data_IF_317967889408
#
_entry.id   IF_317967889408
#
_cell.length_a   1.000
_cell.length_b   1.000
_cell.length_c   1.000
_cell.angle_alpha   90.00
_cell.angle_beta   90.00
_cell.angle_gamma   90.00
#
_symmetry.space_group_name_H-M   'P 1'
#
loop_
_entity.id
_entity.type
_entity.pdbx_description
1 polymer ?
#
# COMPACT_ATOMS: atom_id res chain seq x y z
N UNK A 1 -8.25 -3.09 -73.34
CA UNK A 1 -8.68 -2.18 -72.20
C UNK A 1 -9.15 -3.20 -70.92
N UNK A 2 -8.01 -3.22 -70.12
CA UNK A 2 -8.61 -4.28 -68.88
C UNK A 2 -8.83 -3.03 -67.66
N UNK A 3 -9.98 -3.08 -67.23
CA UNK A 3 -10.13 -2.49 -65.74
C UNK A 3 -9.45 -3.11 -64.60
N UNK A 4 -8.67 -3.15 -64.08
CA UNK A 4 -8.21 -3.69 -62.67
C UNK A 4 -9.00 -3.39 -61.78
N UNK A 5 -10.06 -4.21 -61.09
CA UNK A 5 -11.25 -3.60 -59.89
C UNK A 5 -9.91 -3.80 -58.57
N UNK A 6 -9.63 -2.57 -57.94
CA UNK A 6 -9.09 -2.08 -56.62
C UNK A 6 -10.38 -2.67 -55.66
N UNK A 7 -9.64 -3.64 -55.15
CA UNK A 7 -10.43 -4.20 -54.04
C UNK A 7 -10.03 -3.19 -52.72
N UNK A 8 -10.44 -2.45 -52.45
CA UNK A 8 -10.44 -1.64 -51.10
C UNK A 8 -10.80 -2.53 -49.50
N UNK A 9 -9.90 -2.87 -49.60
CA UNK A 9 -9.40 -3.28 -48.04
C UNK A 9 -9.81 -2.30 -46.53
N UNK A 10 -11.37 -2.51 -46.38
CA UNK A 10 -11.51 -1.93 -45.26
C UNK A 10 -11.30 -2.45 -44.01
N UNK A 11 -9.93 -2.30 -43.36
CA UNK A 11 -9.19 -2.71 -42.07
C UNK A 11 -10.08 -2.26 -41.28
N UNK A 12 -11.23 -2.83 -40.47
CA UNK A 12 -11.52 -2.31 -39.27
C UNK A 12 -11.11 -2.83 -38.29
N UNK A 13 -10.50 -1.47 -38.16
CA UNK A 13 -9.40 -2.11 -36.69
C UNK A 13 -10.61 -1.40 -35.38
N UNK A 14 -11.36 -2.38 -34.71
CA UNK A 14 -12.30 -2.56 -33.80
C UNK A 14 -10.75 -2.29 -32.61
N UNK A 15 -10.28 -0.70 -31.93
CA UNK A 15 -9.76 -0.29 -31.10
C UNK A 15 -10.69 -0.79 -29.80
N UNK A 16 -10.68 -2.28 -29.64
CA UNK A 16 -10.87 -2.08 -27.75
C UNK A 16 -10.54 -0.99 -27.04
N UNK A 17 -11.43 -0.46 -26.74
CA UNK A 17 -10.91 0.50 -25.75
C UNK A 17 -11.38 0.00 -24.40
N UNK A 18 -10.52 -0.78 -23.70
CA UNK A 18 -10.46 -1.15 -22.39
C UNK A 18 -10.61 -0.02 -21.95
N UNK A 19 -11.85 0.28 -21.48
CA UNK A 19 -12.27 1.25 -20.39
C UNK A 19 -11.88 0.57 -18.95
N UNK A 20 -10.55 1.17 -19.02
CA UNK A 20 -10.83 0.70 -17.44
C UNK A 20 -11.46 1.69 -16.67
N UNK A 21 -12.45 1.49 -15.89
CA UNK A 21 -13.29 1.83 -15.03
C UNK A 21 -12.36 1.86 -14.04
N UNK A 22 -12.28 2.94 -13.51
CA UNK A 22 -11.68 3.49 -12.23
C UNK A 22 -12.62 3.73 -11.94
N UNK A 23 -12.88 2.23 -10.94
CA UNK A 23 -13.56 1.88 -9.86
C UNK A 23 -13.89 3.33 -8.79
N UNK A 24 -14.33 4.29 -8.68
CA UNK A 24 -14.34 5.30 -7.75
C UNK A 24 -14.64 4.99 -6.51
N UNK A 25 -13.79 4.32 -5.76
CA UNK A 25 -13.93 3.38 -4.41
C UNK A 25 -13.93 4.64 -3.49
N UNK A 26 -14.89 4.73 -3.23
CA UNK A 26 -15.14 5.84 -1.45
C UNK A 26 -14.39 5.39 -0.25
N UNK A 27 -13.33 6.00 -0.38
CA UNK A 27 -12.38 6.21 0.59
C UNK A 27 -12.84 6.84 2.02
N UNK A 28 -12.93 6.03 3.27
CA UNK A 28 -13.36 6.26 4.28
C UNK A 28 -12.08 6.63 5.25
N UNK A 29 -12.25 7.45 6.18
CA UNK A 29 -11.27 7.55 6.77
C UNK A 29 -11.41 6.99 8.40
N UNK A 30 -10.58 5.73 8.64
CA UNK A 30 -10.57 4.97 9.81
C UNK A 30 -9.83 5.45 10.78
N UNK A 31 -9.64 4.74 12.06
CA UNK A 31 -8.68 4.08 13.00
C UNK A 31 -7.56 3.58 13.25
N UNK A 32 -6.72 3.60 13.54
CA UNK A 32 -5.22 2.70 13.69
C UNK A 32 -6.18 1.96 14.88
N UNK A 33 -7.03 2.15 15.45
CA UNK A 33 -7.59 1.14 17.17
C UNK A 33 -8.44 0.30 16.20
N UNK A 34 -8.64 0.44 15.20
CA UNK A 34 -9.48 -0.41 13.90
C UNK A 34 -8.72 -2.17 14.05
N UNK A 35 -7.59 -2.10 14.05
CA UNK A 35 -6.64 -3.31 13.78
C UNK A 35 -6.46 -4.25 14.85
N UNK A 36 -7.50 -3.36 16.00
CA UNK A 36 -7.07 -4.02 17.82
C UNK A 36 -8.64 -5.81 17.09
N UNK A 37 -8.43 -7.00 17.32
CA UNK A 37 -8.79 -8.07 17.16
C UNK A 37 -8.38 -8.96 15.38
N UNK A 38 -7.96 -8.10 14.63
CA UNK A 38 -7.65 -8.52 13.38
C UNK A 38 -6.39 -9.64 13.62
N UNK A 39 -6.92 -10.67 12.46
CA UNK A 39 -6.07 -11.62 12.81
C UNK A 39 -5.54 -12.59 11.37
N UNK A 40 -6.25 -12.16 10.48
CA UNK A 40 -5.69 -12.18 8.98
C UNK A 40 -5.73 -10.87 7.79
N UNK A 41 -4.81 -11.01 7.59
CA UNK A 41 -3.98 -10.06 6.68
C UNK A 41 -3.51 -11.06 5.01
N UNK A 42 -3.97 -9.82 4.45
CA UNK A 42 -3.95 -9.94 2.95
C UNK A 42 -2.89 -9.23 2.22
N UNK A 43 -1.46 -9.52 1.62
CA UNK A 43 -0.60 -8.80 1.32
C UNK A 43 -0.87 -8.49 -0.22
N UNK A 44 -0.75 -7.11 -0.80
CA UNK A 44 -1.19 -6.82 -1.97
C UNK A 44 0.08 -5.95 -2.37
N UNK A 45 1.12 -6.11 -2.87
CA UNK A 45 2.74 -5.47 -3.30
C UNK A 45 2.79 -5.65 -5.22
N UNK A 46 2.32 -4.18 -5.35
CA UNK A 46 2.65 -3.98 -7.05
C UNK A 46 3.94 -3.71 -7.00
N UNK A 47 4.84 -4.72 -6.53
CA UNK A 47 6.26 -4.36 -6.94
C UNK A 47 6.82 -5.74 -7.28
N UNK A 48 8.35 -6.11 -6.89
CA UNK A 48 9.16 -7.23 -7.33
C UNK A 48 8.51 -8.47 -6.04
N UNK A 49 8.58 -9.44 -6.38
CA UNK A 49 7.94 -10.58 -5.57
C UNK A 49 8.96 -10.55 -3.99
N UNK A 50 10.51 -10.08 -3.99
CA UNK A 50 11.48 -9.90 -3.56
C UNK A 50 10.86 -8.79 -1.93
N UNK A 51 10.37 -7.76 -2.73
CA UNK A 51 9.64 -6.53 -1.57
C UNK A 51 8.69 -7.36 -0.85
N UNK A 52 7.77 -7.88 -1.31
CA UNK A 52 6.67 -8.56 -0.74
C UNK A 52 7.42 -9.53 0.39
N UNK A 53 8.12 -10.44 0.41
CA UNK A 53 8.94 -11.03 1.02
C UNK A 53 9.53 -10.24 2.08
N UNK A 54 10.20 -9.34 1.74
CA UNK A 54 10.76 -8.22 2.90
C UNK A 54 9.57 -7.70 3.99
N UNK A 55 8.42 -7.73 3.44
CA UNK A 55 7.84 -7.23 4.14
C UNK A 55 7.04 -7.87 4.95
N UNK A 56 6.94 -9.16 4.47
CA UNK A 56 6.19 -10.53 5.59
C UNK A 56 7.61 -10.84 6.55
N UNK A 57 8.41 -10.34 5.83
CA UNK A 57 9.62 -11.22 7.12
C UNK A 57 9.75 -10.25 8.30
N UNK A 58 9.89 -8.92 7.50
CA UNK A 58 9.60 -7.67 8.89
C UNK A 58 8.67 -7.91 9.70
N UNK A 59 7.55 -8.04 9.23
CA UNK A 59 6.35 -7.75 10.28
C UNK A 59 6.23 -9.39 11.04
N UNK A 60 6.65 -10.79 10.73
CA UNK A 60 6.82 -11.56 11.46
C UNK A 60 7.72 -11.55 12.66
N UNK A 61 9.02 -11.00 12.20
CA UNK A 61 10.09 -10.60 12.96
C UNK A 61 9.69 -9.72 14.56
N UNK A 62 9.25 -8.67 13.84
CA UNK A 62 8.28 -8.00 14.95
C UNK A 62 7.65 -8.61 15.75
N UNK A 63 6.38 -8.93 15.38
CA UNK A 63 5.21 -10.03 16.18
C UNK A 63 5.70 -11.26 17.02
N UNK A 64 6.91 -12.05 16.30
CA UNK A 64 7.14 -12.93 17.49
C UNK A 64 7.97 -12.17 18.77
N UNK A 65 8.61 -11.50 18.15
CA UNK A 65 9.14 -10.61 19.75
C UNK A 65 8.38 -10.23 20.26
N UNK A 66 7.22 -10.08 19.65
CA UNK A 66 5.97 -9.54 21.08
C UNK A 66 4.96 -10.60 21.56
N UNK A 67 5.48 -12.21 21.00
CA UNK A 67 4.76 -13.35 21.23
C UNK A 67 3.37 -13.12 20.70
N UNK A 68 3.11 -12.73 19.42
CA UNK A 68 1.66 -11.98 18.77
C UNK A 68 1.77 -12.83 17.18
N UNK A 69 0.88 -13.24 16.82
CA UNK A 69 0.96 -13.71 15.28
C UNK A 69 -0.51 -13.60 14.42
N UNK A 70 0.12 -13.49 13.01
CA UNK A 70 -0.98 -12.95 12.13
C UNK A 70 -1.25 -13.85 10.89
N UNK A 71 -2.28 -14.39 10.64
CA UNK A 71 -2.68 -15.38 9.30
C UNK A 71 -2.29 -14.72 8.22
N UNK A 72 -1.59 -14.64 7.80
CA UNK A 72 -1.48 -14.48 5.97
C UNK A 72 -2.09 -15.35 4.70
N UNK A 73 -3.44 -14.73 4.17
CA UNK A 73 -4.38 -15.31 3.30
C UNK A 73 -3.68 -14.86 2.02
N UNK A 74 -4.20 -15.94 1.31
CA UNK A 74 -3.58 -15.97 -0.08
C UNK A 74 -5.15 -15.10 -0.83
N UNK A 75 -6.20 -15.02 -0.64
CA UNK A 75 -6.99 -14.27 -1.44
C UNK A 75 -7.54 -13.46 -0.33
N UNK A 76 -7.75 -11.80 -1.18
CA UNK A 76 -8.40 -10.80 -0.33
C UNK A 76 -9.49 -10.92 0.25
N UNK A 77 -10.36 -11.76 -0.25
CA UNK A 77 -11.93 -12.13 0.30
C UNK A 77 -11.92 -12.78 1.53
N UNK A 78 -10.58 -13.24 2.41
CA UNK A 78 -10.43 -14.07 3.14
C UNK A 78 -9.95 -13.51 4.85
N UNK A 79 -9.43 -12.65 3.98
CA UNK A 79 -8.89 -11.49 5.11
C UNK A 79 -9.39 -10.60 5.82
N UNK A 80 -9.22 -9.79 7.29
CA UNK A 80 -9.41 -8.49 7.62
C UNK A 80 -9.45 -7.09 6.96
N UNK A 81 -8.27 -7.36 6.96
CA UNK A 81 -7.67 -6.32 5.89
C UNK A 81 -6.44 -6.71 5.02
N UNK A 82 -6.18 -5.57 4.28
CA UNK A 82 -4.95 -5.77 3.43
C UNK A 82 -4.22 -4.37 3.42
N UNK A 83 -2.90 -4.96 3.57
CA UNK A 83 -1.55 -4.49 3.36
C UNK A 83 -1.28 -4.05 1.81
N UNK A 84 -0.93 -2.83 1.46
CA UNK A 84 -0.87 -2.62 -0.31
C UNK A 84 0.45 -1.68 -0.08
N UNK A 85 1.08 -2.25 -0.66
CA UNK A 85 2.28 -1.54 -1.09
C UNK A 85 2.58 -1.44 -2.60
N UNK A 86 3.32 -0.13 -2.80
CA UNK A 86 3.68 0.48 -4.22
C UNK A 86 4.57 1.65 -4.51
N UNK A 87 5.03 1.78 -5.52
CA UNK A 87 5.70 2.81 -5.82
C UNK A 87 5.24 3.34 -7.00
N UNK A 88 4.97 4.98 -6.23
CA UNK A 88 4.73 5.70 -7.07
C UNK A 88 5.93 6.85 -8.05
N UNK A 89 5.21 7.33 -9.09
CA UNK A 89 6.48 8.32 -9.71
C UNK A 89 5.88 9.86 -9.14
N UNK A 90 6.49 10.63 -8.76
CA UNK A 90 6.12 12.22 -8.63
C UNK A 90 7.01 12.76 -8.90
N UNK A 91 7.14 14.29 -9.71
CA UNK A 91 7.73 15.36 -9.97
C UNK A 91 7.74 15.87 -8.71
N UNK A 92 8.95 16.34 -8.26
CA UNK A 92 9.58 17.09 -7.29
C UNK A 92 10.60 18.34 -8.23
N UNK A 93 9.93 19.73 -7.61
CA UNK A 93 10.63 20.76 -7.51
C UNK A 93 11.65 21.30 -6.53
N UNK A 94 12.88 21.51 -7.21
CA UNK A 94 14.22 21.62 -6.26
C UNK A 94 14.60 22.92 -6.81
N UNK A 95 14.61 23.74 -5.82
CA UNK A 95 15.63 25.26 -5.95
C UNK A 95 17.08 25.03 -5.58
N UNK A 96 17.44 25.84 -6.35
CA UNK A 96 19.14 26.28 -6.02
C UNK A 96 19.30 27.34 -6.40
N UNK A 97 20.74 27.02 -6.05
CA UNK A 97 21.69 28.42 -6.71
C UNK A 97 21.57 28.66 -8.65
N UNK A 98 21.58 27.69 -8.98
CA UNK A 98 21.15 27.50 -10.54
C UNK A 98 19.50 27.58 -11.05
N UNK A 99 18.51 27.70 -9.93
CA UNK A 99 17.48 28.15 -11.19
C UNK A 99 16.30 26.29 -10.21
N UNK A 100 15.14 26.60 -10.29
CA UNK A 100 14.30 25.77 -10.40
C UNK A 100 14.50 24.04 -11.13
N UNK A 101 14.49 23.05 -10.31
CA UNK A 101 15.06 21.70 -11.20
C UNK A 101 14.34 20.68 -10.80
N UNK A 102 13.68 20.56 -11.94
CA UNK A 102 12.50 19.41 -11.89
C UNK A 102 13.31 18.21 -12.09
N UNK A 103 12.27 16.65 -11.23
CA UNK A 103 12.86 15.64 -10.72
C UNK A 103 11.83 14.59 -10.93
N UNK A 104 11.67 13.52 -11.74
CA UNK A 104 10.66 12.93 -10.95
C UNK A 104 11.31 11.62 -10.46
N UNK A 105 10.94 11.06 -9.36
CA UNK A 105 11.06 10.82 -8.43
C UNK A 105 10.52 8.94 -7.86
N UNK A 106 10.63 8.08 -7.37
CA UNK A 106 9.66 6.92 -7.29
C UNK A 106 9.66 7.03 -5.75
N UNK A 107 8.36 7.31 -5.43
CA UNK A 107 7.80 7.42 -3.93
C UNK A 107 7.11 6.26 -3.79
N UNK A 108 7.87 5.55 -2.06
CA UNK A 108 7.54 4.41 -1.34
C UNK A 108 5.87 4.98 -1.14
N UNK A 109 4.75 4.37 -1.09
CA UNK A 109 3.24 4.42 -0.96
C UNK A 109 3.31 3.27 -0.12
N UNK A 110 2.72 2.90 0.83
CA UNK A 110 2.04 2.24 1.71
C UNK A 110 0.51 2.35 2.37
N UNK A 111 -0.14 1.58 2.30
CA UNK A 111 -1.70 1.90 3.32
C UNK A 111 -2.17 0.63 3.72
N UNK A 112 -3.04 0.85 4.59
CA UNK A 112 -3.70 -0.53 5.49
C UNK A 112 -5.10 0.03 5.80
N UNK A 113 -6.09 -0.81 4.64
CA UNK A 113 -7.33 -0.92 4.47
C UNK A 113 -7.88 -1.98 5.09
N UNK A 114 -9.39 -1.50 5.63
CA UNK A 114 -10.22 -2.66 5.53
C UNK A 114 -11.05 -2.24 4.30
N UNK A 115 -11.55 -3.50 3.94
CA UNK A 115 -13.01 -3.70 2.83
C UNK A 115 -14.04 -3.88 3.18
N UNK A 116 -14.77 -2.57 3.21
CA UNK A 116 -15.99 -2.61 3.74
C UNK A 116 -17.02 -3.20 2.85
N UNK A 117 -17.02 -3.22 1.57
CA UNK A 117 -18.13 -3.64 0.47
C UNK A 117 -17.12 -3.67 -0.97
N UNK A 118 -17.96 -3.49 -2.14
CA UNK A 118 -16.85 -3.47 -3.75
C UNK A 118 -16.56 -2.60 -3.77
N UNK A 119 -16.86 -1.18 -3.52
CA UNK A 119 -16.64 0.28 -3.85
C UNK A 119 -16.23 1.26 -2.80
N UNK A 120 -16.29 0.52 -1.41
CA UNK A 120 -15.74 1.09 -0.24
C UNK A 120 -14.81 0.23 0.71
N UNK A 121 -14.00 1.08 0.71
CA UNK A 121 -12.80 0.89 1.77
C UNK A 121 -12.61 1.88 3.01
N UNK A 122 -11.68 1.46 4.36
CA UNK A 122 -11.62 2.14 5.34
C UNK A 122 -10.31 2.28 5.38
N UNK A 123 -9.50 3.63 5.25
CA UNK A 123 -8.03 3.74 5.26
C UNK A 123 -7.43 3.56 6.64
N UNK A 124 -6.78 2.53 7.42
CA UNK A 124 -6.63 2.36 9.03
C UNK A 124 -4.90 3.21 8.91
N UNK A 125 -4.12 3.32 7.91
CA UNK A 125 -2.89 3.55 8.25
C UNK A 125 -2.40 3.79 6.98
N UNK A 126 -1.64 4.83 6.68
CA UNK A 126 -1.08 5.58 5.69
C UNK A 126 0.47 5.75 5.80
N UNK A 127 1.68 5.00 5.06
CA UNK A 127 3.05 5.28 4.93
C UNK A 127 3.10 6.02 3.41
N UNK A 128 4.07 7.27 4.11
CA UNK A 128 4.73 7.63 2.60
C UNK A 128 5.61 8.41 2.94
N UNK A 129 6.72 7.89 2.02
CA UNK A 129 8.70 8.92 2.53
C UNK A 129 8.29 9.89 1.33
N UNK A 130 8.22 11.36 2.07
CA UNK A 130 8.53 12.48 1.18
C UNK A 130 10.10 12.90 1.19
N UNK A 131 11.02 12.16 0.28
CA UNK A 131 11.86 12.77 0.41
C UNK A 131 12.45 14.08 0.23
N UNK A 132 13.41 15.08 1.19
CA UNK A 132 13.47 16.00 1.68
C UNK A 132 14.15 16.93 0.14
N UNK A 133 13.35 17.95 0.21
CA UNK A 133 14.17 18.73 -1.05
C UNK A 133 15.14 18.56 -1.47
N UNK A 134 16.07 18.69 -0.81
CA UNK A 134 17.86 18.69 -1.36
C UNK A 134 18.49 17.46 -0.79
N UNK A 135 18.27 16.45 -1.39
CA UNK A 135 19.01 15.48 -1.56
C UNK A 135 20.01 15.14 -2.56
N UNK A 136 20.89 15.89 -2.78
CA UNK A 136 22.09 15.45 -3.81
C UNK A 136 22.56 14.11 -3.20
N UNK A 137 22.32 13.22 -3.88
CA UNK A 137 22.94 11.94 -3.33
C UNK A 137 21.91 10.91 -2.45
N UNK A 138 21.69 9.99 -3.00
CA UNK A 138 21.78 8.70 -2.70
C UNK A 138 21.58 8.38 -1.63
N UNK A 139 21.57 8.67 -0.31
CA UNK A 139 20.96 8.27 1.23
C UNK A 139 19.48 7.59 1.13
N UNK A 140 18.62 8.28 0.66
CA UNK A 140 17.55 7.84 0.60
C UNK A 140 17.26 6.89 0.13
N UNK A 141 17.42 6.22 -1.35
CA UNK A 141 17.54 5.53 -2.00
C UNK A 141 18.20 3.96 -1.39
N UNK A 142 18.64 4.37 -0.75
CA UNK A 142 19.40 2.79 -0.10
C UNK A 142 18.36 2.50 1.04
N UNK A 143 17.35 3.71 1.78
CA UNK A 143 16.25 3.00 2.49
C UNK A 143 15.33 1.44 2.24
N UNK A 144 15.60 0.64 2.50
CA UNK A 144 14.12 -0.15 2.26
C UNK A 144 12.93 -0.16 2.91
N UNK A 145 12.17 0.67 2.09
CA UNK A 145 10.78 1.59 2.47
C UNK A 145 10.03 0.66 2.91
N UNK A 146 9.95 -0.70 2.27
CA UNK A 146 9.23 -1.67 2.13
C UNK A 146 9.27 -2.00 4.20
N UNK A 147 10.31 -2.45 4.30
CA UNK A 147 10.66 -2.89 5.94
C UNK A 147 10.13 -1.48 6.91
N UNK A 148 10.55 -0.41 6.51
CA UNK A 148 10.28 0.76 7.25
C UNK A 148 8.47 0.74 7.04
N UNK A 149 8.08 0.68 6.39
CA UNK A 149 6.28 0.33 6.80
C UNK A 149 5.98 -0.20 7.04
N UNK A 150 6.57 -1.88 6.95
CA UNK A 150 6.23 -3.01 7.57
C UNK A 150 6.32 -2.91 9.13
N UNK A 151 7.81 -2.25 8.92
CA UNK A 151 7.64 -2.40 10.75
C UNK A 151 6.98 -1.15 11.63
N UNK A 152 5.99 -0.31 11.10
CA UNK A 152 5.78 0.97 11.48
C UNK A 152 4.45 0.37 11.54
N UNK A 153 3.80 -0.63 10.54
CA UNK A 153 2.47 -1.31 10.77
C UNK A 153 2.36 -2.59 11.97
N UNK A 154 3.70 -2.95 11.93
CA UNK A 154 3.48 -4.14 13.23
C UNK A 154 3.46 -3.25 14.59
N UNK A 155 4.23 -2.11 14.91
CA UNK A 155 3.76 -1.17 15.72
C UNK A 155 2.88 -0.60 15.96
N UNK A 156 2.34 -0.22 15.15
CA UNK A 156 0.79 0.21 15.26
C UNK A 156 -0.05 -1.14 15.92
N UNK A 157 -0.10 -1.85 15.10
CA UNK A 157 -0.55 -3.29 15.17
C UNK A 157 -0.58 -3.77 16.62
N UNK A 158 0.61 -3.69 17.07
CA UNK A 158 1.18 -3.74 18.70
C UNK A 158 0.54 -3.36 19.42
N UNK A 159 0.46 -1.89 19.38
CA UNK A 159 0.11 -0.96 20.09
C UNK A 159 -1.64 -1.06 20.23
N UNK A 160 -2.16 -1.48 19.47
CA UNK A 160 -3.79 -1.43 19.18
C UNK A 160 -4.38 -2.77 19.89
N UNK A 161 -3.12 -3.62 19.95
CA UNK A 161 -3.36 -4.57 20.84
C UNK A 161 -2.87 -5.30 22.12
N UNK A 162 -2.50 -3.75 22.42
CA UNK A 162 -1.84 -4.04 23.84
C UNK A 162 -2.91 -3.85 24.90
N UNK A 163 -2.90 -4.72 25.92
CA UNK A 163 -3.60 -3.97 26.98
C UNK A 163 -3.15 -2.43 27.14
N UNK A 164 -4.40 -2.09 27.70
CA UNK A 164 -4.74 -0.56 27.96
C UNK A 164 -4.31 -0.43 29.58
N UNK A 165 -2.72 0.30 29.66
CA UNK A 165 -2.07 0.56 30.82
C UNK A 165 -3.11 1.12 31.99
N UNK A 166 -4.01 0.82 32.66
CA UNK A 166 -4.59 1.96 33.21
C UNK A 166 -6.24 1.02 33.78
N UNK A 167 -6.43 0.06 33.29
CA UNK A 167 -8.16 -0.17 33.62
C UNK A 167 -7.74 -1.34 34.48
N UNK A 168 -8.49 -0.67 36.07
CA UNK A 168 -8.34 -2.05 37.02
C UNK A 168 -9.22 -2.89 36.73
N UNK A 169 -8.98 -4.39 36.98
CA UNK A 169 -9.46 -5.70 37.10
C UNK A 169 -10.70 -5.41 37.25
N UNK A 170 -11.70 -5.59 36.45
CA UNK A 170 -13.02 -5.66 36.59
C UNK A 170 -13.52 -6.42 38.11
N UNK A 171 -13.70 -6.70 39.09
CA UNK A 171 -14.08 -7.26 39.53
C UNK A 171 -15.37 -7.80 39.79
N UNK A 172 -15.60 -9.06 39.28
CA UNK A 172 -16.85 -9.48 39.17
C UNK A 172 -17.50 -9.63 40.64
N UNK A 173 -18.31 -8.91 40.53
CA UNK A 173 -18.97 -8.94 41.66
C UNK A 173 -20.05 -10.28 41.51
N UNK A 174 -19.93 -11.11 42.32
CA UNK A 174 -20.52 -12.33 42.86
C UNK A 174 -21.88 -11.74 43.67
#
# INVERSE_FOLDING_TARGET
>A
MHLKKIAFNVFLLCSIAATVTAQNQTIEKGSADELKGVEKIFVDVRAEMSVRDRILAEIRKNLRAAKRELIIVSKPEESDIHLRFHYEWQTVHGEGPGGTTVMTKKIPVGTVVKILGKDRVRLLMSYSFTPPNFVTGTTWDRRKHEVDFAREFAKTYLAANSPKQGQPPRLLSS
#
